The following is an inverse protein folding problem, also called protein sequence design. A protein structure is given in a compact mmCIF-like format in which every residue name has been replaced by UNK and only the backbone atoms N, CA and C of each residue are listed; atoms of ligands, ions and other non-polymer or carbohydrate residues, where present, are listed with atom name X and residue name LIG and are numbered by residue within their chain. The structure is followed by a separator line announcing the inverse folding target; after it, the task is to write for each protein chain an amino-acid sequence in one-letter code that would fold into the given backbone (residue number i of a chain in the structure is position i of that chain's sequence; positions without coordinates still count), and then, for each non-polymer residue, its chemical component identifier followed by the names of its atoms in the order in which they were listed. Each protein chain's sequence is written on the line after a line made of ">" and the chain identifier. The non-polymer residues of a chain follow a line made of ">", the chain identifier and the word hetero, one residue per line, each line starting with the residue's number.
data_IF_776815825526
#
_entry.id   IF_776815825526
#
_cell.length_a   1.000
_cell.length_b   1.000
_cell.length_c   1.000
_cell.angle_alpha   90.00
_cell.angle_beta   90.00
_cell.angle_gamma   90.00
#
_symmetry.space_group_name_H-M   'P 1'
#
loop_
_entity.id
_entity.type
_entity.pdbx_description
1 polymer ?
#
# COMPACT_ATOMS: atom_id res chain seq x y z
N UNK A 1 -14.34 19.37 -60.32
CA UNK A 1 -14.85 19.77 -59.18
C UNK A 1 -14.91 18.18 -58.16
N UNK A 2 -14.98 17.22 -58.57
CA UNK A 2 -15.25 15.68 -57.39
C UNK A 2 -14.32 15.64 -57.32
N UNK A 3 -12.77 15.83 -57.35
CA UNK A 3 -11.70 15.06 -57.33
C UNK A 3 -10.87 15.39 -56.11
N UNK A 4 -11.29 16.59 -55.96
CA UNK A 4 -10.52 17.26 -55.01
C UNK A 4 -10.66 17.29 -53.27
N UNK A 5 -12.50 17.17 -53.27
CA UNK A 5 -12.73 17.10 -51.97
C UNK A 5 -12.30 15.09 -51.49
N UNK A 6 -12.20 14.49 -52.24
CA UNK A 6 -11.80 12.55 -51.98
C UNK A 6 -10.76 12.84 -51.32
N UNK A 7 -9.33 13.56 -51.87
CA UNK A 7 -8.36 14.03 -50.97
C UNK A 7 -8.35 14.80 -49.89
N UNK A 8 -9.14 15.30 -49.15
CA UNK A 8 -8.83 16.63 -48.06
C UNK A 8 -9.25 15.24 -46.97
N UNK A 9 -10.61 14.46 -47.28
CA UNK A 9 -11.37 13.13 -45.92
C UNK A 9 -10.08 12.35 -45.57
N UNK A 10 -9.25 11.31 -46.92
CA UNK A 10 -8.29 10.84 -46.45
C UNK A 10 -6.97 11.20 -45.56
N UNK A 11 -6.65 12.38 -45.82
CA UNK A 11 -6.02 13.05 -44.77
C UNK A 11 -6.46 13.39 -43.78
N UNK A 12 -7.64 13.96 -43.58
CA UNK A 12 -8.00 13.76 -42.12
C UNK A 12 -8.16 12.63 -41.11
N UNK A 13 -8.49 11.65 -41.93
CA UNK A 13 -8.63 10.57 -41.30
C UNK A 13 -7.52 9.84 -40.98
N UNK A 14 -6.54 9.70 -41.72
CA UNK A 14 -4.54 9.10 -41.58
C UNK A 14 -4.19 10.69 -40.19
N UNK A 15 -4.48 11.96 -40.29
CA UNK A 15 -4.18 12.19 -39.00
C UNK A 15 -4.99 12.34 -37.51
N UNK A 16 -6.33 11.57 -37.82
CA UNK A 16 -7.01 11.24 -36.25
C UNK A 16 -6.84 10.02 -36.12
N UNK A 17 -5.80 8.64 -37.29
CA UNK A 17 -5.50 7.47 -36.50
C UNK A 17 -4.10 7.89 -35.97
N UNK A 18 -3.64 8.75 -36.82
CA UNK A 18 -2.16 8.90 -36.00
C UNK A 18 -2.18 9.66 -34.11
N UNK A 19 -3.08 10.02 -34.01
CA UNK A 19 -3.48 11.00 -33.21
C UNK A 19 -3.89 9.78 -31.64
N UNK A 20 -4.83 9.06 -32.40
CA UNK A 20 -5.25 8.00 -31.47
C UNK A 20 -4.36 6.78 -31.02
N UNK A 21 -3.25 6.35 -31.89
CA UNK A 21 -1.66 5.62 -31.75
C UNK A 21 -1.16 6.13 -31.14
N UNK A 22 -0.92 7.92 -30.61
CA UNK A 22 -0.22 8.45 -30.01
C UNK A 22 -0.27 8.52 -28.24
N UNK A 23 -1.74 8.45 -28.38
CA UNK A 23 -2.75 8.50 -26.60
C UNK A 23 -2.63 7.12 -26.69
N UNK A 24 -2.40 5.76 -27.13
CA UNK A 24 -2.53 4.51 -27.04
C UNK A 24 -0.94 3.87 -26.23
N UNK A 25 0.32 4.79 -26.92
CA UNK A 25 1.54 4.25 -26.86
C UNK A 25 2.07 5.36 -25.72
N UNK A 26 1.26 7.01 -25.07
CA UNK A 26 1.58 7.44 -23.81
C UNK A 26 1.00 7.14 -23.38
N UNK A 27 0.33 5.90 -23.13
CA UNK A 27 -0.73 5.54 -21.36
C UNK A 27 0.73 4.04 -20.91
N UNK A 28 1.26 3.54 -21.93
CA UNK A 28 1.89 2.64 -21.51
C UNK A 28 3.56 3.32 -21.09
N UNK A 29 4.13 4.24 -21.58
CA UNK A 29 5.23 5.00 -21.20
C UNK A 29 5.35 5.61 -19.76
N UNK A 30 4.10 5.83 -18.92
CA UNK A 30 3.74 7.08 -17.65
C UNK A 30 4.09 5.56 -16.63
N UNK A 31 4.11 4.35 -16.46
CA UNK A 31 4.16 3.29 -15.71
C UNK A 31 5.58 2.98 -14.81
N UNK A 32 6.39 3.31 -16.13
CA UNK A 32 7.78 3.02 -16.28
C UNK A 32 8.31 4.12 -14.98
N UNK A 33 7.91 4.83 -13.97
CA UNK A 33 8.75 5.76 -13.33
C UNK A 33 7.55 6.19 -12.11
N UNK A 34 6.44 5.69 -12.00
CA UNK A 34 5.37 5.94 -11.46
C UNK A 34 5.90 5.51 -9.65
N UNK A 35 5.85 6.46 -8.80
CA UNK A 35 6.36 5.90 -7.94
C UNK A 35 5.19 5.55 -7.01
N UNK A 36 4.98 4.29 -6.38
CA UNK A 36 3.71 3.65 -5.41
C UNK A 36 3.75 4.33 -4.00
N UNK A 37 3.36 5.94 -4.13
CA UNK A 37 2.36 6.27 -2.67
C UNK A 37 1.63 5.43 -2.26
N UNK A 38 1.84 5.50 -0.77
CA UNK A 38 0.98 4.92 0.51
C UNK A 38 0.57 5.49 1.33
N UNK A 39 -0.38 5.30 2.23
CA UNK A 39 -0.80 5.90 2.84
C UNK A 39 0.09 7.09 4.45
N UNK A 40 -0.32 7.83 4.42
CA UNK A 40 0.45 9.15 4.63
C UNK A 40 1.52 10.29 4.16
N UNK A 41 1.08 10.27 2.86
CA UNK A 41 2.15 10.64 1.41
C UNK A 41 3.42 9.83 1.70
N UNK A 42 3.61 8.71 1.95
CA UNK A 42 5.01 7.82 1.93
C UNK A 42 4.76 7.74 0.86
N UNK A 43 6.13 7.01 0.23
CA UNK A 43 6.15 6.20 -1.21
C UNK A 43 7.17 5.13 -0.94
N UNK A 44 7.36 4.37 -1.83
CA UNK A 44 8.04 2.58 -1.74
C UNK A 44 9.73 3.54 -2.05
N UNK A 45 10.46 2.61 -1.80
CA UNK A 45 11.77 3.34 -1.47
C UNK A 45 12.49 4.30 -1.12
N UNK A 46 11.71 4.89 -0.68
CA UNK A 46 11.67 6.55 0.10
C UNK A 46 12.98 6.04 1.61
N UNK A 47 13.70 6.66 1.95
CA UNK A 47 14.59 7.05 2.87
C UNK A 47 13.59 6.94 4.38
N UNK A 48 13.96 5.96 5.28
CA UNK A 48 14.26 6.25 6.50
C UNK A 48 14.07 7.66 7.44
N UNK A 49 14.76 8.27 6.83
CA UNK A 49 14.86 9.88 7.02
C UNK A 49 13.62 10.82 6.57
N UNK A 50 13.49 10.68 5.05
CA UNK A 50 12.39 10.89 4.19
C UNK A 50 11.34 10.58 5.20
N UNK A 51 10.92 9.13 5.14
CA UNK A 51 9.92 8.69 6.20
C UNK A 51 9.17 9.81 7.21
N UNK A 52 10.42 9.58 8.08
CA UNK A 52 10.29 10.41 9.67
C UNK A 52 10.32 11.34 9.44
N UNK A 53 10.59 11.98 8.37
CA UNK A 53 10.45 13.79 8.40
C UNK A 53 8.99 14.34 8.09
N UNK A 54 8.37 13.62 7.72
CA UNK A 54 6.97 13.61 7.52
C UNK A 54 5.93 13.40 8.35
N UNK A 55 4.50 13.32 8.71
CA UNK A 55 3.06 13.43 8.96
C UNK A 55 3.49 13.28 10.28
N UNK A 56 2.94 12.10 10.60
CA UNK A 56 2.75 11.68 11.53
C UNK A 56 3.98 10.97 12.67
N UNK A 57 4.43 10.36 12.22
CA UNK A 57 6.52 10.05 12.31
C UNK A 57 6.89 11.36 12.43
N UNK A 58 6.66 12.68 12.06
CA UNK A 58 7.64 13.90 12.62
C UNK A 58 7.31 14.35 13.92
N UNK A 59 5.92 13.93 13.80
CA UNK A 59 5.10 14.94 14.96
C UNK A 59 5.25 13.59 16.25
N UNK A 60 5.58 12.53 16.02
CA UNK A 60 5.93 11.75 17.45
C UNK A 60 7.37 11.54 17.91
N UNK A 61 8.05 11.92 16.53
CA UNK A 61 9.60 12.07 17.16
C UNK A 61 9.56 13.70 17.51
N UNK A 62 9.01 14.18 17.37
CA UNK A 62 8.94 15.57 18.55
C UNK A 62 8.61 15.51 19.55
N UNK A 63 7.43 15.18 19.88
CA UNK A 63 6.39 14.35 21.01
C UNK A 63 7.66 13.43 21.74
N UNK A 64 8.42 12.39 21.33
CA UNK A 64 8.63 11.73 21.96
C UNK A 64 10.36 12.89 22.84
N UNK A 65 10.84 13.26 21.81
CA UNK A 65 12.22 13.81 21.98
C UNK A 65 12.24 15.41 23.18
N UNK A 66 11.33 15.85 23.42
CA UNK A 66 10.52 17.00 24.04
C UNK A 66 10.20 16.42 25.54
N UNK A 67 9.44 14.96 25.61
CA UNK A 67 9.01 14.58 26.85
C UNK A 67 7.57 15.21 27.44
N UNK A 68 6.98 16.24 26.24
CA UNK A 68 5.52 17.17 26.18
C UNK A 68 4.78 16.53 26.20
N UNK A 69 3.79 16.08 27.37
CA UNK A 69 3.24 14.92 27.26
C UNK A 69 1.75 15.55 28.31
N UNK A 70 1.88 16.78 28.76
CA UNK A 70 1.21 17.28 29.15
C UNK A 70 -0.52 17.20 29.04
N UNK A 71 -0.83 16.91 27.65
CA UNK A 71 -2.22 16.79 27.90
C UNK A 71 -2.77 15.44 27.99
N UNK A 72 -1.89 14.06 27.83
CA UNK A 72 -2.11 13.42 28.16
C UNK A 72 -2.40 12.43 29.34
N UNK A 73 -3.24 11.79 29.74
CA UNK A 73 -3.46 11.47 31.26
C UNK A 73 -2.66 10.75 32.13
N UNK A 74 -2.33 10.44 32.85
CA UNK A 74 -1.29 10.43 34.09
C UNK A 74 -1.31 8.55 34.14
N UNK A 75 -2.08 7.99 33.91
CA UNK A 75 -1.76 6.42 33.41
C UNK A 75 -1.35 6.30 32.35
N UNK A 76 -1.76 6.82 30.83
CA UNK A 76 -1.58 6.57 29.22
C UNK A 76 -0.06 7.20 29.76
N UNK A 77 0.41 7.89 30.29
CA UNK A 77 2.15 8.17 30.32
C UNK A 77 2.83 7.54 30.59
N UNK A 78 2.81 6.54 30.66
CA UNK A 78 3.89 5.55 31.30
C UNK A 78 3.79 4.70 29.59
N UNK A 79 2.35 3.93 29.50
CA UNK A 79 2.27 3.37 28.28
C UNK A 79 3.21 4.26 26.87
N UNK A 80 2.90 5.42 26.82
CA UNK A 80 3.49 6.32 26.29
C UNK A 80 5.02 6.94 26.01
N UNK A 81 5.68 6.59 27.16
CA UNK A 81 6.94 6.47 27.63
C UNK A 81 7.83 5.37 26.24
N UNK A 82 6.95 4.37 27.63
CA UNK A 82 7.87 2.74 26.78
C UNK A 82 7.44 2.88 25.39
N UNK A 83 6.15 3.77 24.53
CA UNK A 83 5.90 3.35 22.91
C UNK A 83 6.94 4.24 22.38
N UNK A 84 7.63 5.57 23.05
CA UNK A 84 8.33 6.31 22.71
C UNK A 84 9.91 5.84 22.63
N UNK A 85 10.43 4.73 23.42
CA UNK A 85 11.35 4.41 23.88
C UNK A 85 11.69 3.11 22.32
N UNK A 86 10.26 2.48 22.05
CA UNK A 86 10.26 1.94 20.96
C UNK A 86 10.64 2.11 20.26
N UNK A 87 9.49 3.64 19.22
CA UNK A 87 10.05 3.89 18.30
C UNK A 87 10.94 4.97 17.80
N UNK A 88 11.75 5.04 18.87
CA UNK A 88 12.84 5.66 18.52
C UNK A 88 14.47 4.62 18.49
N UNK A 89 14.25 3.84 18.92
CA UNK A 89 14.28 2.41 18.59
C UNK A 89 14.59 2.25 17.49
N UNK A 90 13.36 1.58 16.69
CA UNK A 90 12.67 1.46 15.01
C UNK A 90 13.56 2.43 14.23
N UNK A 91 13.54 4.13 14.71
CA UNK A 91 14.11 5.18 13.60
C UNK A 91 15.22 5.07 13.62
N UNK A 92 16.30 4.63 15.01
CA UNK A 92 17.90 4.70 14.64
C UNK A 92 18.34 3.42 13.93
N UNK A 93 17.45 1.92 14.17
CA UNK A 93 17.37 0.89 13.56
C UNK A 93 17.41 1.09 12.00
N UNK A 94 16.35 1.83 11.47
CA UNK A 94 15.82 2.24 10.05
C UNK A 94 16.80 3.10 9.43
N UNK A 95 17.17 3.68 10.20
CA UNK A 95 18.51 5.28 9.93
C UNK A 95 19.74 4.46 9.35
N UNK A 96 19.81 3.64 10.86
CA UNK A 96 21.13 2.70 10.34
C UNK A 96 21.31 1.40 9.09
N UNK A 97 20.29 1.59 8.56
CA UNK A 97 20.24 0.64 7.39
C UNK A 97 19.96 -0.61 7.71
N UNK A 98 19.24 -1.09 8.83
CA UNK A 98 18.80 -2.22 9.89
C UNK A 98 17.83 -2.80 9.08
N UNK A 99 17.80 -3.91 8.58
CA UNK A 99 16.25 -4.35 8.66
C UNK A 99 14.87 -4.17 9.48
N UNK A 100 14.39 -3.65 9.72
CA UNK A 100 13.10 -3.73 10.65
C UNK A 100 11.85 -2.95 10.51
N UNK A 101 10.83 -3.50 11.02
CA UNK A 101 9.43 -3.12 11.26
C UNK A 101 8.99 -1.83 12.19
N UNK A 102 8.09 -1.06 11.75
CA UNK A 102 7.52 -0.25 12.52
C UNK A 102 6.11 -0.66 12.19
N UNK A 103 5.26 -0.52 13.01
CA UNK A 103 3.76 -0.30 13.33
C UNK A 103 3.83 1.18 13.58
N UNK A 104 2.67 1.39 12.75
CA UNK A 104 2.24 3.19 12.73
C UNK A 104 0.62 3.11 13.22
N UNK A 105 0.23 3.50 13.87
CA UNK A 105 -1.07 3.83 13.48
C UNK A 105 -1.74 4.75 12.97
N UNK A 106 -2.14 4.56 12.16
CA UNK A 106 -2.61 6.00 11.22
C UNK A 106 -3.77 5.53 11.96
N UNK A 107 -4.20 7.01 12.51
CA UNK A 107 -5.57 7.15 13.26
C UNK A 107 -5.38 6.45 14.14
N UNK A 108 -5.64 6.67 15.54
CA UNK A 108 -5.96 6.08 16.94
C UNK A 108 -7.38 5.86 16.96
N UNK A 109 -8.59 6.49 16.41
CA UNK A 109 -10.19 6.50 16.28
C UNK A 109 -10.00 5.27 15.51
N UNK A 110 -9.31 4.79 14.95
CA UNK A 110 -9.57 3.41 13.45
C UNK A 110 -8.60 2.19 14.07
N UNK A 111 -8.49 1.94 14.66
CA UNK A 111 -7.57 1.01 15.44
C UNK A 111 -6.78 -0.17 14.35
N UNK A 112 -6.30 0.56 13.87
CA UNK A 112 -5.38 0.15 12.42
C UNK A 112 -4.25 -0.08 12.55
N UNK A 113 -3.42 -1.18 12.64
CA UNK A 113 -2.01 -1.14 12.77
C UNK A 113 -1.30 -1.08 11.08
N UNK A 114 -0.88 -0.32 10.50
CA UNK A 114 0.08 -0.74 9.60
C UNK A 114 1.47 -0.60 9.79
N UNK A 115 1.73 -1.77 8.90
CA UNK A 115 3.26 -2.05 9.49
C UNK A 115 4.03 -1.84 8.02
N UNK A 116 5.39 -0.85 7.98
CA UNK A 116 6.31 -0.78 7.26
C UNK A 116 7.62 -1.06 7.61
N UNK A 117 8.41 -2.04 6.60
CA UNK A 117 9.15 -2.57 6.64
C UNK A 117 10.79 -1.56 6.19
N UNK A 118 11.75 -1.42 6.72
CA UNK A 118 12.73 -0.76 6.29
C UNK A 118 13.65 -2.00 5.73
N UNK A 119 14.65 -2.38 5.08
CA UNK A 119 15.89 -2.36 4.63
C UNK A 119 16.77 -1.57 3.97
N UNK A 120 17.89 -1.88 4.44
CA UNK A 120 19.02 -1.21 3.85
C UNK A 120 18.75 0.24 3.75
N UNK A 121 17.97 0.90 4.80
CA UNK A 121 17.97 2.66 5.14
C UNK A 121 16.67 2.74 3.87
N UNK A 122 15.91 2.06 3.49
CA UNK A 122 14.52 2.15 2.44
C UNK A 122 13.28 1.53 2.67
N UNK A 123 12.57 1.96 2.43
CA UNK A 123 10.97 1.60 2.40
C UNK A 123 10.97 0.50 1.77
N UNK A 124 11.04 -0.66 2.38
CA UNK A 124 10.64 -1.75 1.24
C UNK A 124 9.19 -2.63 0.73
N UNK A 125 8.57 -2.42 1.98
CA UNK A 125 6.87 -2.69 2.30
C UNK A 125 6.11 -1.96 3.30
N UNK A 126 5.01 -1.52 2.94
CA UNK A 126 4.06 -1.31 3.65
C UNK A 126 3.41 -2.04 3.48
N UNK A 127 2.26 -2.41 4.81
CA UNK A 127 0.75 -3.15 4.88
C UNK A 127 0.15 -2.09 5.50
N UNK A 128 -0.64 -1.83 4.61
CA UNK A 128 -2.28 -1.18 5.10
C UNK A 128 -3.37 -2.24 5.48
N UNK A 129 -3.82 -2.59 7.06
CA UNK A 129 -5.06 -2.75 7.14
C UNK A 129 -6.13 -1.97 6.76
N UNK A 130 -7.35 -2.20 6.55
CA UNK A 130 -8.43 -1.95 6.11
C UNK A 130 -9.83 -2.55 6.73
N UNK A 131 -10.60 -1.99 7.68
CA UNK A 131 -11.87 -2.35 8.13
C UNK A 131 -13.17 -1.94 7.39
N UNK A 132 -14.09 -2.89 7.16
CA UNK A 132 -15.01 -3.14 6.42
C UNK A 132 -15.98 -2.04 7.06
N UNK A 133 -16.68 -1.26 6.82
CA UNK A 133 -17.96 -0.28 7.04
C UNK A 133 -18.88 -1.40 8.23
N UNK A 134 -19.11 -0.34 9.21
CA UNK A 134 -20.26 -0.84 10.07
C UNK A 134 -21.15 -0.04 10.09
N UNK A 135 -22.61 -0.46 9.92
CA UNK A 135 -23.63 0.56 10.37
C UNK A 135 -23.36 0.98 11.95
N UNK A 136 -22.87 0.14 13.19
CA UNK A 136 -22.53 0.61 14.99
C UNK A 136 -21.71 1.49 14.69
N UNK A 137 -21.04 1.93 14.02
CA UNK A 137 -20.10 3.02 14.43
C UNK A 137 -20.00 3.88 13.32
N UNK A 138 -20.23 5.14 13.34
CA UNK A 138 -20.23 5.72 11.92
C UNK A 138 -18.56 6.08 11.44
N UNK A 139 -18.10 4.80 11.39
CA UNK A 139 -17.02 4.30 10.92
C UNK A 139 -16.92 4.49 9.14
N UNK A 140 -16.08 4.96 8.65
CA UNK A 140 -15.99 4.90 6.59
C UNK A 140 -14.95 4.16 7.00
N UNK A 141 -14.77 2.82 6.87
CA UNK A 141 -14.13 2.08 6.30
C UNK A 141 -14.24 1.62 4.88
N UNK A 142 -12.90 1.23 4.45
CA UNK A 142 -13.14 1.14 3.19
C UNK A 142 -13.23 -0.65 3.02
N UNK A 143 -14.15 -0.87 1.60
CA UNK A 143 -14.31 -1.81 1.56
C UNK A 143 -13.14 -2.50 0.44
N UNK A 144 -13.32 -3.72 0.06
CA UNK A 144 -12.17 -4.44 -1.00
C UNK A 144 -12.44 -3.36 -2.42
N UNK A 145 -14.24 -3.45 -2.59
CA UNK A 145 -14.50 -3.27 -4.30
C UNK A 145 -13.42 -1.68 -4.34
N UNK A 146 -13.78 -0.54 -3.13
CA UNK A 146 -13.42 0.56 -3.38
C UNK A 146 -11.85 0.96 -3.67
N UNK A 147 -11.10 -0.60 -2.77
CA UNK A 147 -9.79 -0.32 -2.49
C UNK A 147 -8.83 -0.54 -3.98
N UNK A 148 -9.63 -1.38 -4.56
CA UNK A 148 -9.56 -2.12 -5.63
C UNK A 148 -9.85 -1.27 -7.06
N UNK A 149 -10.82 -0.60 -6.88
CA UNK A 149 -11.56 0.33 -8.30
C UNK A 149 -10.16 1.81 -8.24
N UNK A 150 -9.81 1.79 -6.86
CA UNK A 150 -8.53 2.91 -7.01
C UNK A 150 -7.60 2.42 -7.14
N UNK A 151 -7.12 1.17 -6.99
CA UNK A 151 -5.53 0.59 -7.50
C UNK A 151 -5.78 0.50 -9.11
N UNK A 152 -6.92 -0.27 -9.46
CA UNK A 152 -7.23 -0.70 -10.79
C UNK A 152 -7.49 0.44 -11.48
N UNK A 153 -7.28 1.96 -11.57
CA UNK A 153 -7.69 3.33 -11.94
C UNK A 153 -6.42 3.69 -11.82
N UNK A 154 -5.45 3.34 -10.58
CA UNK A 154 -3.83 3.80 -11.01
C UNK A 154 -3.17 3.38 -12.13
N UNK A 155 -2.92 1.95 -11.65
CA UNK A 155 -1.95 0.95 -12.02
C UNK A 155 -2.77 -0.10 -13.40
N UNK A 156 -3.77 0.06 -13.90
CA UNK A 156 -4.47 -0.72 -15.23
C UNK A 156 -5.19 -2.34 -14.19
N UNK A 157 -5.84 -2.81 -15.11
CA UNK A 157 -6.20 -4.45 -14.51
C UNK A 157 -5.06 -5.06 -13.72
N UNK A 158 -5.25 -5.91 -12.79
CA UNK A 158 -4.19 -6.85 -11.96
C UNK A 158 -3.81 -7.54 -13.29
N UNK A 159 -2.18 -8.43 -12.40
CA UNK A 159 -1.75 -9.24 -13.82
C UNK A 159 -2.36 -10.51 -12.96
N UNK A 160 -2.79 -10.67 -11.92
CA UNK A 160 -3.81 -12.05 -11.37
C UNK A 160 -4.90 -11.61 -10.27
N UNK A 161 -6.19 -12.51 -10.57
CA UNK A 161 -7.66 -12.25 -10.14
C UNK A 161 -7.22 -13.48 -9.82
N UNK A 162 -7.86 -14.12 -7.75
CA UNK A 162 -7.68 -15.33 -7.73
C UNK A 162 -8.90 -15.32 -6.78
N UNK A 163 -10.05 -16.00 -6.20
CA UNK A 163 -11.02 -16.48 -5.28
C UNK A 163 -9.95 -17.56 -4.35
N UNK A 164 -10.97 -17.63 -3.53
CA UNK A 164 -10.71 -18.79 -2.50
C UNK A 164 -11.75 -18.70 -1.56
N UNK A 165 -12.53 -20.18 -1.48
CA UNK A 165 -13.50 -19.98 -0.37
C UNK A 165 -13.39 -20.34 1.27
N UNK A 166 -13.81 -19.59 2.00
CA UNK A 166 -13.13 -19.50 3.40
C UNK A 166 -14.30 -19.39 3.74
N UNK A 167 -14.29 -19.55 5.13
CA UNK A 167 -15.46 -19.37 6.40
C UNK A 167 -14.88 -18.38 7.18
N UNK A 168 -15.87 -17.43 7.63
CA UNK A 168 -15.87 -16.16 8.77
C UNK A 168 -15.60 -16.60 10.06
N UNK A 169 -15.22 -16.29 10.76
CA UNK A 169 -15.33 -16.39 12.32
C UNK A 169 -16.43 -16.99 12.78
N UNK A 170 -17.61 -16.65 12.39
CA UNK A 170 -18.71 -17.59 12.84
C UNK A 170 -19.04 -18.59 11.75
N UNK A 171 -18.52 -19.15 11.01
CA UNK A 171 -18.47 -20.44 10.08
C UNK A 171 -19.19 -20.44 8.95
N UNK A 172 -19.56 -18.82 8.45
CA UNK A 172 -20.62 -18.95 7.78
C UNK A 172 -19.75 -18.72 6.26
N UNK A 173 -19.42 -19.88 5.56
CA UNK A 173 -18.87 -19.33 3.75
C UNK A 173 -18.99 -18.39 3.47
N UNK A 174 -18.07 -17.86 2.84
CA UNK A 174 -17.72 -16.87 2.32
C UNK A 174 -16.60 -17.00 0.81
N UNK A 175 -16.75 -16.02 -0.35
CA UNK A 175 -15.62 -16.10 -0.99
C UNK A 175 -14.40 -15.17 -1.13
N UNK A 176 -13.14 -15.28 -0.37
CA UNK A 176 -12.48 -14.16 -0.52
C UNK A 176 -11.32 -13.63 -1.70
N UNK A 177 -11.16 -12.63 -1.75
CA UNK A 177 -10.67 -12.23 -3.09
C UNK A 177 -9.32 -11.91 -2.83
N UNK A 178 -8.36 -12.21 -3.88
CA UNK A 178 -6.93 -11.69 -3.78
C UNK A 178 -6.31 -11.27 -5.22
N UNK A 179 -5.93 -10.20 -5.05
CA UNK A 179 -5.70 -9.46 -6.59
C UNK A 179 -4.22 -9.10 -6.49
N UNK A 180 -3.38 -8.87 -7.57
CA UNK A 180 -2.32 -8.84 -7.60
C UNK A 180 -1.72 -8.16 -8.83
N UNK A 181 -1.10 -6.65 -8.47
CA UNK A 181 -0.21 -6.43 -9.65
C UNK A 181 1.41 -6.16 -9.62
N UNK A 182 1.96 -6.94 -10.78
CA UNK A 182 3.06 -6.87 -11.18
C UNK A 182 3.29 -5.61 -11.55
N UNK A 183 4.63 -4.73 -11.35
CA UNK A 183 5.02 -3.21 -11.76
C UNK A 183 6.05 -3.82 -12.09
N UNK A 184 6.67 -2.65 -12.99
CA UNK A 184 8.37 -3.00 -13.35
C UNK A 184 9.23 -3.02 -11.99
N UNK A 185 9.09 -2.04 -11.11
CA UNK A 185 9.33 -1.40 -9.58
C UNK A 185 9.59 -1.83 -8.43
N UNK A 186 7.82 -2.59 -8.43
CA UNK A 186 6.89 -2.80 -7.03
C UNK A 186 5.89 -3.68 -7.68
N UNK A 187 6.02 -4.35 -7.05
CA UNK A 187 4.31 -5.37 -6.83
C UNK A 187 2.99 -4.66 -5.71
N UNK A 188 2.37 -4.81 -6.05
CA UNK A 188 0.66 -4.85 -5.07
C UNK A 188 -0.11 -5.31 -4.71
N UNK A 189 -0.55 -5.97 -4.01
CA UNK A 189 -1.50 -6.87 -2.96
C UNK A 189 -2.58 -6.45 -2.68
N UNK A 190 -3.62 -6.69 -3.09
CA UNK A 190 -4.85 -6.47 -2.18
C UNK A 190 -5.52 -8.13 -2.46
N UNK A 191 -5.99 -8.33 -0.58
CA UNK A 191 -6.47 -9.51 -0.66
C UNK A 191 -7.49 -9.28 1.10
N UNK A 192 -8.85 -9.60 0.74
CA UNK A 192 -9.54 -9.78 1.69
C UNK A 192 -9.06 -10.55 3.14
N UNK A 193 -9.14 -10.44 3.87
CA UNK A 193 -8.71 -11.37 5.38
C UNK A 193 -10.13 -11.82 5.95
N UNK A 194 -10.29 -13.48 6.12
CA UNK A 194 -11.61 -14.18 6.66
C UNK A 194 -11.23 -13.41 8.28
N UNK A 195 -12.33 -13.19 8.82
CA UNK A 195 -12.99 -12.12 9.88
C UNK A 195 -14.55 -11.86 9.83
N UNK A 196 -15.11 -11.58 11.17
CA UNK A 196 -16.08 -11.41 11.75
C UNK A 196 -17.16 -10.14 10.85
N UNK A 197 -15.98 -8.89 10.57
CA UNK A 197 -16.01 -7.89 10.14
C UNK A 197 -15.94 -7.44 8.83
N UNK A 198 -15.02 -8.45 8.03
CA UNK A 198 -14.16 -8.68 6.57
C UNK A 198 -13.22 -7.27 7.10
N UNK A 199 -11.73 -7.74 6.35
CA UNK A 199 -10.85 -7.01 6.20
C UNK A 199 -10.18 -6.75 5.01
N UNK A 200 -9.85 -5.89 4.31
CA UNK A 200 -9.16 -6.05 3.48
C UNK A 200 -7.45 -5.20 3.57
N UNK A 201 -6.72 -5.93 3.40
CA UNK A 201 -5.04 -5.62 3.38
C UNK A 201 -4.61 -5.29 2.19
N UNK A 202 -4.48 -3.96 1.81
CA UNK A 202 -3.18 -3.55 0.64
C UNK A 202 -1.67 -3.54 1.23
N UNK A 203 -1.12 -4.59 0.31
CA UNK A 203 0.69 -4.82 0.68
C UNK A 203 0.90 -4.35 -0.42
N UNK A 204 2.04 -2.87 -0.63
CA UNK A 204 2.96 -2.52 -1.48
C UNK A 204 3.91 -3.12 -1.00
N UNK A 205 5.23 -3.69 -2.27
CA UNK A 205 6.31 -4.01 -2.08
C UNK A 205 7.18 -3.26 -2.92
N UNK A 206 8.30 -3.19 -2.93
CA UNK A 206 9.45 -2.74 -3.90
C UNK A 206 9.69 -4.26 -4.76
N UNK A 207 10.28 -3.84 -5.87
CA UNK A 207 10.16 -5.78 -6.41
C UNK A 207 11.00 -6.58 -6.05
N UNK A 208 11.95 -6.22 -5.50
CA UNK A 208 13.12 -7.01 -5.20
C UNK A 208 12.33 -7.47 -3.38
N UNK A 209 11.54 -6.85 -2.61
CA UNK A 209 10.99 -6.98 -1.75
C UNK A 209 10.08 -8.60 -1.96
N UNK A 210 9.56 -8.03 -3.05
CA UNK A 210 8.49 -9.47 -3.32
C UNK A 210 8.76 -10.23 -3.87
N UNK A 211 9.70 -10.61 -4.82
CA UNK A 211 10.80 -11.48 -5.27
C UNK A 211 11.21 -12.54 -4.31
N UNK A 212 11.46 -12.05 -3.59
CA UNK A 212 12.21 -12.14 -1.88
C UNK A 212 11.54 -13.10 -1.15
N UNK A 213 10.21 -12.21 -0.90
CA UNK A 213 8.60 -12.88 -0.02
C UNK A 213 8.74 -14.14 -0.83
N UNK A 214 8.11 -14.11 -2.27
CA UNK A 214 8.14 -15.03 -3.00
C UNK A 214 9.08 -16.40 -2.80
N UNK A 215 9.98 -15.98 -3.14
CA UNK A 215 11.33 -17.18 -2.33
C UNK A 215 11.21 -17.82 -1.50
N UNK A 216 11.14 -17.29 -0.25
CA UNK A 216 10.98 -17.40 1.18
C UNK A 216 10.02 -18.61 1.43
N UNK A 217 8.46 -18.27 0.80
CA UNK A 217 7.29 -18.69 1.42
C UNK A 217 7.47 -20.06 0.18
N UNK A 218 8.10 -20.16 -0.69
CA UNK A 218 8.37 -21.09 -1.78
C UNK A 218 8.83 -22.21 -0.71
N UNK A 219 10.65 -21.75 -0.49
CA UNK A 219 11.21 -22.61 0.82
C UNK A 219 10.46 -22.84 1.59
N UNK A 220 9.73 -22.35 2.56
CA UNK A 220 9.18 -23.07 3.96
C UNK A 220 7.74 -24.01 3.28
N UNK A 221 7.30 -24.03 1.89
CA UNK A 221 6.14 -24.69 1.75
C UNK A 221 7.22 -26.15 1.52
N UNK A 222 8.70 -26.13 0.89
CA UNK A 222 9.50 -26.96 0.73
C UNK A 222 9.69 -27.77 1.68
N UNK A 223 9.86 -27.06 3.21
CA UNK A 223 10.54 -27.49 3.91
C UNK A 223 9.69 -27.04 4.92
N UNK A 224 8.69 -27.80 5.33
CA UNK A 224 7.41 -27.29 6.34
C UNK A 224 7.85 -28.30 7.50
N UNK A 225 9.35 -28.35 7.94
CA UNK A 225 9.50 -29.03 9.43
C UNK A 225 10.58 -28.00 9.83
N UNK A 226 10.70 -27.11 9.27
CA UNK A 226 11.38 -25.89 9.78
C UNK A 226 10.86 -24.96 10.00
#
# INVERSE_FOLDING_TARGET
>A
MRAERRRGITRLLALAALLLAIDVLGQGQQIQGQQIKVKGGHQLAETAEQFFAEGYEKEMLSACSTGDFKSVNRSSRRQLKEYCATFAGVHQQAIGGKRTEYKGSGDVSEMRTDTFTFDKDRLVKAELLYSAPTAEVNYRGQSFEEIFTVVKQAYGPPMSETTQPVQDAYGAPYVAHRELWLLPNAAILIAEKPGPRGSTTLVAFTREEYDRTVADDAAKAANPLQ
#
